data_IF_556930709572
#
_entry.id   IF_556930709572
#
_cell.length_a   1.000
_cell.length_b   1.000
_cell.length_c   1.000
_cell.angle_alpha   90.00
_cell.angle_beta   90.00
_cell.angle_gamma   90.00
#
_symmetry.space_group_name_H-M   'P 1'
#
loop_
_entity.id
_entity.type
_entity.pdbx_description
1 polymer ?
#
# COMPACT_ATOMS: atom_id res chain seq x y z
N UNK A 1 -8.49 17.03 -9.25
CA UNK A 1 -9.81 17.80 -8.59
C UNK A 1 -9.89 18.48 -6.92
N UNK A 2 -10.89 19.37 -6.43
CA UNK A 2 -11.57 19.28 -5.56
C UNK A 2 -11.24 19.61 -4.18
N UNK A 3 -10.44 20.74 -3.93
CA UNK A 3 -10.68 21.37 -2.66
C UNK A 3 -12.06 22.19 -2.88
N UNK A 4 -12.10 22.81 -3.86
CA UNK A 4 -13.47 23.45 -4.27
C UNK A 4 -14.80 22.92 -4.09
N UNK A 5 -14.35 21.62 -4.63
CA UNK A 5 -15.75 20.99 -4.62
C UNK A 5 -16.44 19.83 -3.99
N UNK A 6 -15.54 19.51 -3.01
CA UNK A 6 -15.43 19.05 -1.73
C UNK A 6 -16.28 20.07 -0.59
N UNK A 7 -15.64 21.04 -0.34
CA UNK A 7 -16.32 21.78 0.18
C UNK A 7 -17.57 22.32 -0.16
N UNK A 8 -18.22 22.92 -1.26
CA UNK A 8 -19.04 23.51 -1.22
C UNK A 8 -20.38 22.90 -0.73
N UNK A 9 -20.05 21.37 -1.19
CA UNK A 9 -21.30 20.38 -1.17
C UNK A 9 -21.71 20.34 0.44
N UNK A 10 -20.72 20.20 1.41
CA UNK A 10 -20.26 20.27 2.23
C UNK A 10 -21.08 21.70 3.19
N UNK A 11 -20.69 22.44 2.63
CA UNK A 11 -21.26 24.04 3.05
C UNK A 11 -22.50 24.15 3.01
N UNK A 12 -23.15 24.05 1.62
CA UNK A 12 -24.24 23.73 1.81
C UNK A 12 -25.51 23.05 2.47
N UNK A 13 -25.04 21.56 2.63
CA UNK A 13 -25.54 20.72 3.58
C UNK A 13 -25.64 21.82 4.70
N UNK A 14 -24.55 21.97 5.51
CA UNK A 14 -24.22 23.06 6.65
C UNK A 14 -25.21 23.60 6.92
N UNK A 15 -25.39 24.55 5.85
CA UNK A 15 -26.45 25.82 5.52
C UNK A 15 -28.02 25.49 5.53
N UNK A 16 -28.23 24.64 5.20
CA UNK A 16 -29.75 23.93 5.03
C UNK A 16 -29.36 22.86 6.87
N UNK A 17 -28.92 22.41 7.25
CA UNK A 17 -29.09 21.53 8.32
C UNK A 17 -29.89 23.33 9.57
N UNK A 18 -29.51 24.53 9.32
CA UNK A 18 -29.48 25.37 10.23
C UNK A 18 -31.14 25.82 10.09
N UNK A 19 -31.47 26.07 8.87
CA UNK A 19 -32.92 26.05 9.06
C UNK A 19 -34.45 24.96 8.41
N UNK A 20 -33.17 23.41 8.68
CA UNK A 20 -34.21 22.33 8.71
C UNK A 20 -35.43 22.19 9.13
N UNK A 21 -35.68 22.86 10.02
CA UNK A 21 -36.71 22.75 10.79
C UNK A 21 -38.15 23.19 9.67
N UNK A 22 -37.55 24.40 9.44
CA UNK A 22 -38.93 24.71 8.26
C UNK A 22 -38.13 24.59 6.67
N UNK A 23 -39.06 23.98 5.96
CA UNK A 23 -38.86 23.35 4.67
C UNK A 23 -38.75 24.93 3.62
N UNK A 24 -39.79 25.22 3.84
CA UNK A 24 -40.19 26.96 3.29
C UNK A 24 -39.25 27.73 3.11
N UNK A 25 -38.92 28.37 4.80
CA UNK A 25 -37.88 28.51 4.94
C UNK A 25 -36.50 28.20 4.47
N UNK A 26 -36.19 27.06 4.62
CA UNK A 26 -34.56 26.58 3.80
C UNK A 26 -34.72 27.03 2.57
N UNK A 27 -35.46 26.91 1.98
CA UNK A 27 -35.77 27.08 0.48
C UNK A 27 -35.59 28.71 0.25
N UNK A 28 -36.32 29.63 1.01
CA UNK A 28 -36.20 31.08 0.82
C UNK A 28 -34.83 31.22 1.29
N UNK A 29 -34.35 30.58 2.04
CA UNK A 29 -32.78 31.16 2.42
C UNK A 29 -31.18 30.21 1.75
N UNK A 30 -31.11 30.75 0.65
CA UNK A 30 -30.01 30.18 0.05
C UNK A 30 -28.41 30.60 0.62
N UNK A 31 -27.64 29.75 0.69
CA UNK A 31 -26.91 30.40 1.36
C UNK A 31 -25.83 31.51 0.14
N UNK A 32 -25.38 32.43 1.27
CA UNK A 32 -24.84 33.77 0.61
C UNK A 32 -23.14 33.35 0.83
N UNK A 33 -22.44 32.26 0.71
CA UNK A 33 -21.13 32.38 0.38
C UNK A 33 -20.61 32.07 -1.17
N UNK A 34 -19.27 32.60 -1.20
CA UNK A 34 -19.10 32.74 -2.58
C UNK A 34 -18.93 31.95 -3.49
N UNK A 35 -19.22 30.29 -2.73
CA UNK A 35 -19.38 29.06 -3.80
C UNK A 35 -20.95 28.69 -4.30
N UNK A 36 -21.49 29.73 -3.71
CA UNK A 36 -23.00 29.36 -4.08
C UNK A 36 -23.38 30.96 -4.87
N UNK A 37 -22.90 32.19 -4.52
CA UNK A 37 -23.27 33.20 -5.29
C UNK A 37 -22.62 33.53 -6.62
N UNK A 38 -21.30 33.00 -6.42
CA UNK A 38 -20.29 33.18 -7.94
C UNK A 38 -20.52 31.72 -9.16
N UNK A 39 -21.23 30.28 -8.55
CA UNK A 39 -21.69 29.55 -9.33
C UNK A 39 -22.55 28.96 -9.18
N UNK A 40 -23.84 29.05 -8.99
CA UNK A 40 -25.29 28.51 -8.85
C UNK A 40 -25.94 29.65 -8.84
N UNK A 41 -26.90 28.62 -9.73
CA UNK A 41 -27.87 29.40 -9.65
C UNK A 41 -29.46 29.32 -8.56
N UNK A 42 -30.74 30.12 -8.33
CA UNK A 42 -31.41 29.78 -7.11
C UNK A 42 -32.13 28.67 -7.33
N UNK A 43 -32.67 28.29 -8.60
CA UNK A 43 -33.33 26.80 -9.02
C UNK A 43 -32.32 25.34 -8.54
N UNK A 44 -31.02 25.59 -8.68
CA UNK A 44 -30.52 24.67 -8.13
C UNK A 44 -30.10 24.30 -6.61
N UNK A 45 -30.29 25.97 -5.95
CA UNK A 45 -31.29 25.38 -4.41
C UNK A 45 -32.06 25.08 -3.99
N UNK A 46 -32.83 25.56 -4.55
CA UNK A 46 -34.67 24.68 -4.49
C UNK A 46 -34.29 23.27 -5.10
N UNK A 47 -33.70 22.79 -5.94
CA UNK A 47 -33.68 21.26 -6.22
C UNK A 47 -33.02 20.31 -5.23
N UNK A 48 -31.84 21.73 -4.47
CA UNK A 48 -31.50 20.15 -3.47
C UNK A 48 -31.75 20.12 -2.18
N UNK A 49 -32.87 21.28 -2.04
CA UNK A 49 -33.66 21.22 -0.59
C UNK A 49 -34.86 20.38 -1.07
N UNK A 50 -35.37 20.70 -2.42
CA UNK A 50 -36.59 19.79 -2.04
C UNK A 50 -36.83 18.35 -2.63
N UNK A 51 -35.10 17.80 -3.39
CA UNK A 51 -35.10 16.75 -3.84
C UNK A 51 -33.69 15.83 -2.98
N UNK A 52 -32.74 17.04 -3.10
CA UNK A 52 -31.51 16.06 -2.39
C UNK A 52 -31.66 16.11 -0.57
N UNK A 53 -31.97 16.71 0.13
CA UNK A 53 -32.18 16.52 1.51
C UNK A 53 -32.95 16.33 2.28
N UNK A 54 -34.36 16.48 1.60
CA UNK A 54 -35.20 15.77 1.50
C UNK A 54 -35.42 14.31 1.35
N UNK A 55 -34.89 13.75 0.69
CA UNK A 55 -34.34 12.37 -0.12
C UNK A 55 -34.23 11.67 1.43
N UNK A 56 -35.16 10.64 1.70
CA UNK A 56 -35.40 9.82 3.12
C UNK A 56 -34.00 8.81 2.64
N UNK A 57 -33.77 8.72 1.69
CA UNK A 57 -32.46 7.27 1.11
C UNK A 57 -31.20 8.23 1.91
N UNK A 58 -30.98 9.32 1.19
CA UNK A 58 -29.97 10.54 1.36
C UNK A 58 -30.04 10.60 3.07
N UNK A 59 -30.69 11.00 3.46
CA UNK A 59 -31.09 11.19 5.13
C UNK A 59 -30.50 9.99 5.72
N UNK A 60 -30.69 8.55 5.23
CA UNK A 60 -30.85 7.68 6.31
C UNK A 60 -29.07 7.13 5.80
N UNK A 61 -28.63 7.25 4.31
CA UNK A 61 -27.08 7.17 4.44
C UNK A 61 -26.39 8.40 5.02
N UNK A 62 -27.10 9.48 5.18
CA UNK A 62 -25.96 10.84 6.33
C UNK A 62 -25.76 10.53 7.68
N UNK A 63 -26.65 9.73 8.17
CA UNK A 63 -27.01 9.21 9.27
C UNK A 63 -25.95 8.14 9.47
N UNK A 64 -25.69 6.60 8.79
CA UNK A 64 -25.11 6.06 8.85
C UNK A 64 -23.92 6.26 8.62
N UNK A 65 -23.64 7.23 7.80
CA UNK A 65 -22.04 7.60 7.57
C UNK A 65 -21.73 8.53 9.01
N UNK A 66 -22.53 9.30 9.55
CA UNK A 66 -21.67 9.94 10.64
C UNK A 66 -21.69 8.76 12.03
N UNK A 67 -22.48 7.73 12.33
CA UNK A 67 -22.59 6.82 12.91
C UNK A 67 -21.44 5.99 12.62
N UNK A 68 -20.93 5.37 11.14
CA UNK A 68 -20.19 4.80 10.95
C UNK A 68 -18.31 5.78 10.76
N UNK A 69 -18.27 6.72 11.04
CA UNK A 69 -17.11 7.94 11.37
C UNK A 69 -16.92 7.77 12.67
N UNK A 70 -17.82 7.78 13.65
CA UNK A 70 -17.97 7.40 14.87
C UNK A 70 -17.47 5.87 15.78
N UNK A 71 -17.89 5.29 14.70
CA UNK A 71 -16.63 4.03 15.20
C UNK A 71 -15.53 3.95 14.53
N UNK A 72 -15.22 4.72 14.09
CA UNK A 72 -13.24 4.53 13.54
C UNK A 72 -12.67 4.88 14.63
N UNK A 73 -11.53 3.79 14.84
CA UNK A 73 -10.71 4.20 16.08
C UNK A 73 -9.55 4.92 15.54
N UNK A 74 -9.20 5.27 14.83
CA UNK A 74 -7.99 5.85 14.19
C UNK A 74 -8.56 6.54 12.69
N UNK A 75 -8.15 7.45 12.38
CA UNK A 75 -7.69 8.38 10.55
C UNK A 75 -6.63 7.76 9.96
N UNK A 76 -6.71 7.82 8.69
CA UNK A 76 -5.35 7.95 8.03
C UNK A 76 -5.39 9.14 7.07
N UNK A 77 -4.20 9.24 7.12
CA UNK A 77 -3.43 10.76 6.33
C UNK A 77 -2.92 10.11 5.05
N UNK A 78 -3.43 9.01 4.59
CA UNK A 78 -2.59 8.67 2.92
C UNK A 78 -3.64 9.23 1.95
N UNK A 79 -4.11 10.05 1.97
CA UNK A 79 -5.51 10.40 1.34
C UNK A 79 -6.03 9.43 0.47
N UNK A 80 -6.01 9.56 -0.68
CA UNK A 80 -6.63 8.91 -1.86
C UNK A 80 -6.01 7.85 -2.56
N UNK A 81 -4.24 7.71 -2.42
CA UNK A 81 -3.62 7.14 -2.70
C UNK A 81 -3.83 5.24 -2.62
N UNK A 82 -3.73 4.33 -3.25
CA UNK A 82 -3.81 3.24 -2.77
C UNK A 82 -2.29 2.98 -1.65
N UNK A 83 -2.67 2.15 -0.97
CA UNK A 83 -1.21 1.21 0.01
C UNK A 83 -0.50 1.04 -0.33
N UNK A 84 -0.72 0.25 -1.49
CA UNK A 84 0.33 -0.45 -2.60
C UNK A 84 1.18 0.69 -3.40
N UNK A 85 0.41 1.47 -4.05
CA UNK A 85 0.61 2.46 -5.40
C UNK A 85 1.83 3.14 -4.23
N UNK A 86 1.44 3.55 -2.64
CA UNK A 86 2.47 4.34 -2.04
C UNK A 86 3.80 3.99 -1.73
N UNK A 87 3.52 2.73 -1.87
CA UNK A 87 5.51 1.89 -1.61
C UNK A 87 5.90 1.80 -2.96
N UNK A 88 5.14 1.28 -3.84
CA UNK A 88 5.50 2.06 -5.26
C UNK A 88 6.27 3.21 -5.06
N UNK A 89 5.30 4.29 -5.42
CA UNK A 89 5.96 5.53 -5.13
C UNK A 89 7.45 5.76 -4.48
N UNK A 90 7.73 5.28 -3.15
CA UNK A 90 8.81 5.09 -2.61
C UNK A 90 9.86 4.69 -3.02
N UNK A 91 9.27 3.09 -3.56
CA UNK A 91 10.36 2.84 -4.20
C UNK A 91 11.27 3.05 -5.49
N UNK A 92 10.42 3.73 -6.49
CA UNK A 92 10.51 4.45 -7.65
C UNK A 92 11.22 5.89 -7.04
N UNK A 93 11.14 6.37 -6.01
CA UNK A 93 12.34 7.57 -5.43
C UNK A 93 13.55 6.95 -4.72
N UNK A 94 13.52 5.77 -4.71
CA UNK A 94 14.84 5.39 -3.81
C UNK A 94 14.85 4.91 -2.63
N UNK A 95 13.39 4.85 -1.98
CA UNK A 95 13.25 5.05 -0.60
C UNK A 95 12.65 2.97 -0.34
N UNK A 96 13.12 2.36 0.50
CA UNK A 96 12.77 1.11 0.68
C UNK A 96 12.03 0.91 2.03
N UNK A 97 10.71 1.35 1.70
CA UNK A 97 9.80 1.00 2.59
C UNK A 97 9.30 -0.33 2.88
N UNK A 98 9.29 -0.60 3.87
CA UNK A 98 8.75 -1.89 4.57
C UNK A 98 6.74 -1.82 4.51
N UNK A 99 6.04 -2.70 4.34
CA UNK A 99 4.88 -2.40 4.46
C UNK A 99 4.07 -1.49 5.27
N UNK A 100 4.91 -2.41 6.70
CA UNK A 100 4.99 -1.55 7.81
C UNK A 100 5.31 -0.50 8.29
N UNK A 101 6.11 0.36 7.55
CA UNK A 101 6.48 1.32 7.70
C UNK A 101 5.84 2.43 6.84
N UNK A 102 5.10 1.84 5.86
CA UNK A 102 3.89 2.34 4.61
C UNK A 102 2.79 2.18 5.65
N UNK A 103 2.44 1.83 6.27
CA UNK A 103 1.60 1.87 7.17
C UNK A 103 1.34 2.76 8.65
N UNK A 104 2.86 2.82 9.04
CA UNK A 104 3.28 4.01 9.69
C UNK A 104 2.99 5.36 9.38
N UNK A 105 3.97 5.22 8.31
CA UNK A 105 3.86 6.70 7.66
C UNK A 105 2.18 7.32 7.04
N UNK A 106 1.58 6.33 7.18
CA UNK A 106 -0.16 6.66 6.99
C UNK A 106 -0.86 7.09 8.20
N UNK A 107 -0.66 7.04 9.10
CA UNK A 107 -1.42 7.06 10.68
C UNK A 107 -0.25 8.01 11.42
N UNK A 108 0.63 9.14 10.38
CA UNK A 108 1.15 10.02 11.27
C UNK A 108 1.02 11.27 10.15
N UNK A 109 0.79 12.63 11.50
CA UNK A 109 0.79 13.88 10.55
C UNK A 109 2.15 14.05 9.85
N UNK A 110 2.01 14.27 8.76
CA UNK A 110 3.26 14.39 7.82
C UNK A 110 4.31 15.65 8.03
N UNK A 111 3.52 16.78 8.57
CA UNK A 111 4.18 17.97 8.99
C UNK A 111 4.70 18.47 10.99
N UNK A 112 4.31 17.26 11.93
CA UNK A 112 5.06 17.02 12.94
C UNK A 112 5.18 15.71 13.48
N UNK A 113 5.44 14.96 12.34
CA UNK A 113 6.40 13.48 12.99
C UNK A 113 5.45 12.72 14.23
N UNK A 114 4.03 13.48 14.34
CA UNK A 114 3.32 12.86 15.89
C UNK A 114 2.35 12.11 15.03
N UNK A 115 1.96 11.04 15.87
CA UNK A 115 0.52 10.07 15.84
C UNK A 115 -0.46 10.26 15.42
N UNK A 116 -1.75 9.96 14.55
CA UNK A 116 -2.83 10.32 14.63
C UNK A 116 -3.21 10.46 15.96
N UNK A 117 -3.64 9.59 16.65
CA UNK A 117 -4.07 9.30 18.07
C UNK A 117 -3.09 8.21 18.81
N UNK A 118 -3.23 7.93 19.77
CA UNK A 118 -2.52 6.65 21.26
C UNK A 118 -2.87 5.46 20.43
N UNK A 119 -3.89 5.36 19.71
CA UNK A 119 -4.54 3.94 19.20
C UNK A 119 -3.74 3.46 18.17
N UNK A 120 -3.43 4.03 17.60
CA UNK A 120 -2.80 3.98 16.25
C UNK A 120 -1.27 4.46 16.54
N UNK A 121 -0.66 4.74 17.21
CA UNK A 121 0.45 5.20 17.99
C UNK A 121 1.01 3.18 18.75
N UNK A 122 -0.01 2.83 19.68
CA UNK A 122 0.62 1.79 19.55
C UNK A 122 0.49 0.33 18.59
N UNK A 123 -0.16 0.50 18.20
CA UNK A 123 -0.53 -0.48 16.64
C UNK A 123 1.04 -0.54 16.32
N UNK A 124 1.18 0.74 15.97
CA UNK A 124 2.72 1.24 14.93
C UNK A 124 3.70 0.59 15.99
N UNK A 125 3.86 0.98 17.28
CA UNK A 125 4.93 0.26 18.05
C UNK A 125 5.02 -1.02 18.02
N UNK A 126 3.71 -1.40 18.42
CA UNK A 126 4.12 -3.02 18.39
C UNK A 126 4.29 -4.02 16.93
N UNK A 127 3.98 -3.32 16.04
CA UNK A 127 4.40 -3.66 14.65
C UNK A 127 6.16 -3.52 14.48
N UNK A 128 6.57 -2.52 14.84
CA UNK A 128 8.02 -1.85 14.96
C UNK A 128 8.31 -3.10 15.71
N UNK A 129 7.60 -3.30 16.99
CA UNK A 129 8.70 -4.18 18.02
C UNK A 129 8.36 -5.49 17.41
N UNK A 130 7.50 -6.14 17.22
CA UNK A 130 7.75 -7.47 16.04
C UNK A 130 8.17 -7.57 15.45
N UNK A 131 8.23 -6.46 14.25
CA UNK A 131 9.16 -6.40 13.13
C UNK A 131 11.36 -6.62 13.14
N UNK A 132 11.66 -5.63 14.92
CA UNK A 132 12.51 -5.84 14.94
C UNK A 132 13.16 -7.00 15.37
N UNK A 133 12.55 -7.77 16.64
CA UNK A 133 12.21 -9.17 17.27
C UNK A 133 12.01 -10.01 15.84
N UNK A 134 12.13 -10.31 15.17
CA UNK A 134 12.11 -11.07 13.97
C UNK A 134 13.43 -11.06 13.18
N UNK A 135 14.16 -9.75 13.19
CA UNK A 135 15.05 -9.18 12.13
C UNK A 135 16.00 -10.06 13.37
N UNK A 136 16.33 -9.60 14.93
CA UNK A 136 17.00 -9.98 15.46
C UNK A 136 16.79 -11.38 15.70
N UNK A 137 16.05 -12.56 15.53
CA UNK A 137 16.00 -13.74 15.62
C UNK A 137 16.91 -14.50 14.12
N UNK A 138 16.44 -13.78 13.50
CA UNK A 138 17.38 -14.14 11.79
C UNK A 138 18.51 -14.27 12.15
N UNK A 139 19.43 -12.73 12.75
CA UNK A 139 20.27 -12.76 12.99
C UNK A 139 21.02 -13.60 13.71
N UNK A 140 20.54 -14.06 15.13
CA UNK A 140 21.17 -14.67 15.84
C UNK A 140 21.11 -15.99 15.13
N UNK A 141 20.11 -16.51 14.39
CA UNK A 141 20.21 -17.99 13.27
C UNK A 141 21.10 -18.05 11.95
N UNK A 142 21.50 -16.80 11.37
CA UNK A 142 22.44 -15.98 10.61
C UNK A 142 24.07 -16.65 10.76
N UNK A 143 25.11 -17.40 9.89
CA UNK A 143 26.25 -17.25 10.09
C UNK A 143 27.04 -16.58 9.49
N UNK A 144 26.45 -15.41 9.13
CA UNK A 144 27.37 -13.65 8.68
C UNK A 144 26.18 -12.73 9.20
N UNK A 145 27.19 -12.14 10.02
CA UNK A 145 26.64 -10.94 10.50
C UNK A 145 26.44 -9.88 10.11
N UNK A 146 27.11 -9.26 8.38
CA UNK A 146 26.96 -8.68 7.76
C UNK A 146 25.67 -8.57 6.54
N UNK A 147 25.05 -9.23 6.70
CA UNK A 147 24.05 -9.39 5.62
C UNK A 147 22.92 -8.49 6.22
N UNK A 148 22.62 -7.52 5.52
CA UNK A 148 21.30 -6.82 5.77
C UNK A 148 19.78 -7.80 5.50
N UNK A 149 19.16 -8.21 6.72
CA UNK A 149 18.61 -8.82 6.68
C UNK A 149 17.06 -7.94 6.09
N UNK A 150 16.43 -8.59 4.90
CA UNK A 150 15.08 -8.24 3.99
C UNK A 150 14.31 -8.98 4.85
N UNK A 151 13.51 -8.49 5.68
CA UNK A 151 12.21 -8.91 5.70
C UNK A 151 11.20 -9.24 4.92
N UNK A 152 10.18 -11.08 4.51
CA UNK A 152 9.55 -11.00 3.50
C UNK A 152 8.52 -10.40 3.59
N UNK A 153 7.76 -9.83 2.69
CA UNK A 153 6.40 -9.24 2.34
C UNK A 153 5.55 -10.35 3.33
N UNK A 154 5.81 -11.99 3.03
CA UNK A 154 5.00 -12.45 3.80
C UNK A 154 4.64 -12.34 5.34
N UNK A 155 5.78 -11.86 5.93
CA UNK A 155 6.27 -12.18 7.14
C UNK A 155 5.74 -10.67 7.61
N UNK A 156 6.22 -9.55 7.23
CA UNK A 156 5.64 -8.11 7.51
C UNK A 156 4.23 -8.38 7.28
N UNK A 157 2.99 -9.10 6.29
CA UNK A 157 1.97 -9.14 6.23
C UNK A 157 1.35 -10.32 7.66
N UNK A 158 2.01 -11.50 7.70
CA UNK A 158 1.73 -11.72 9.43
C UNK A 158 1.71 -10.89 10.53
N UNK A 159 2.57 -9.85 10.76
CA UNK A 159 2.73 -9.06 11.86
C UNK A 159 1.48 -8.14 11.63
N UNK A 160 1.30 -6.95 10.51
CA UNK A 160 0.18 -6.43 10.27
C UNK A 160 -1.22 -6.95 10.83
N UNK A 161 -1.61 -8.74 10.10
CA UNK A 161 -2.69 -9.49 10.38
C UNK A 161 -2.93 -9.81 11.70
N UNK A 162 -1.57 -9.84 12.90
CA UNK A 162 -1.80 -10.10 14.25
C UNK A 162 -2.38 -8.38 15.17
N UNK A 163 -1.41 -7.52 14.51
CA UNK A 163 -1.50 -5.95 15.24
C UNK A 163 -3.47 -5.20 14.31
N UNK A 164 -3.33 -5.41 13.40
CA UNK A 164 -4.50 -5.05 13.07
C UNK A 164 -6.02 -5.29 12.65
N UNK A 165 -5.69 -6.82 13.16
CA UNK A 165 -6.72 -7.41 12.32
C UNK A 165 -7.38 -8.17 11.67
N UNK A 166 -8.62 -8.60 11.03
CA UNK A 166 -8.65 -9.20 9.87
C UNK A 166 -10.36 -8.57 9.87
N UNK A 167 -10.89 -7.91 8.69
CA UNK A 167 -12.06 -7.49 8.23
C UNK A 167 -12.12 -8.68 7.09
N UNK A 168 -14.28 -8.11 6.72
CA UNK A 168 -14.69 -8.81 5.91
C UNK A 168 -14.45 -9.01 4.65
N UNK A 169 -14.23 -10.58 4.24
CA UNK A 169 -13.51 -11.22 2.76
C UNK A 169 -11.98 -11.14 3.64
N UNK A 170 -11.23 -11.44 4.26
CA UNK A 170 -10.17 -12.04 4.58
C UNK A 170 -9.25 -10.84 4.69
N UNK A 171 -9.62 -9.50 4.50
CA UNK A 171 -8.76 -8.54 4.21
C UNK A 171 -8.21 -7.84 5.57
N UNK A 172 -6.98 -7.49 5.79
CA UNK A 172 -6.33 -6.81 6.78
C UNK A 172 -7.12 -5.65 6.85
N UNK A 173 -7.46 -5.44 8.22
CA UNK A 173 -7.79 -4.21 8.15
C UNK A 173 -6.57 -3.00 8.32
N UNK A 174 -7.48 -1.42 7.99
CA UNK A 174 -6.36 -0.52 7.08
C UNK A 174 -5.95 -0.61 5.82
N UNK A 175 -5.46 -1.80 5.26
CA UNK A 175 -4.79 -1.80 4.06
C UNK A 175 -5.35 -1.72 2.54
N UNK A 176 -6.82 -0.95 2.30
CA UNK A 176 -7.24 -1.43 1.59
C UNK A 176 -7.91 -2.99 1.17
N UNK A 177 -7.96 -2.88 -0.51
CA UNK A 177 -8.55 -4.42 -0.83
C UNK A 177 -7.78 -5.29 -1.72
N UNK A 178 -6.56 -4.86 -1.44
CA UNK A 178 -5.53 -5.59 -2.19
C UNK A 178 -4.85 -6.59 -1.40
N UNK A 179 -4.58 -6.36 -0.43
CA UNK A 179 -3.74 -6.88 0.81
C UNK A 179 -4.98 -7.80 1.37
N UNK A 180 -5.19 -9.47 1.09
CA UNK A 180 -5.77 -10.11 2.00
C UNK A 180 -4.52 -11.34 2.66
N UNK A 181 -5.49 -11.68 3.74
CA UNK A 181 -4.57 -13.27 4.70
C UNK A 181 -4.90 -14.35 3.40
N UNK A 182 -3.46 -15.28 3.29
CA UNK A 182 -3.45 -15.90 2.28
C UNK A 182 -4.00 -16.97 2.90
N UNK A 183 -5.19 -17.58 3.21
CA UNK A 183 -5.65 -18.99 3.59
C UNK A 183 -5.04 -19.57 2.65
N UNK A 184 -4.54 -20.86 2.60
CA UNK A 184 -4.16 -21.87 1.62
C UNK A 184 -5.30 -22.82 1.20
N UNK A 185 -6.92 -21.76 0.33
CA UNK A 185 -7.53 -22.05 0.21
C UNK A 185 -8.06 -21.27 -0.77
N UNK A 186 -7.52 -21.29 -2.00
CA UNK A 186 -8.72 -20.62 -2.93
C UNK A 186 -9.09 -19.39 -3.58
N UNK A 187 -8.55 -17.97 -4.11
CA UNK A 187 -9.21 -17.44 -4.74
C UNK A 187 -8.02 -16.59 -5.81
N UNK A 188 -7.71 -17.68 -5.94
CA UNK A 188 -6.59 -17.10 -7.11
C UNK A 188 -6.99 -16.70 -8.57
N UNK A 189 -7.64 -15.46 -8.67
CA UNK A 189 -8.18 -15.07 -9.93
C UNK A 189 -7.40 -14.18 -10.72
N UNK A 190 -6.55 -12.92 -9.84
CA UNK A 190 -6.04 -11.92 -10.69
C UNK A 190 -4.49 -11.68 -10.12
N UNK A 191 -3.72 -12.22 -8.93
CA UNK A 191 -2.96 -12.32 -8.81
C UNK A 191 -1.99 -13.36 -9.06
N UNK A 192 -2.56 -14.45 -9.47
CA UNK A 192 -1.82 -15.35 -10.51
C UNK A 192 -1.36 -15.50 -11.63
N UNK A 193 -2.25 -14.90 -12.62
CA UNK A 193 -1.72 -14.77 -13.55
C UNK A 193 0.03 -14.36 -14.18
N UNK A 194 -0.35 -13.13 -13.41
CA UNK A 194 1.21 -12.22 -12.89
C UNK A 194 2.59 -13.18 -12.19
N UNK A 195 2.09 -13.75 -10.99
CA UNK A 195 2.93 -14.34 -10.47
C UNK A 195 3.68 -15.69 -11.35
N UNK A 196 2.25 -16.54 -11.72
CA UNK A 196 2.77 -17.66 -12.65
C UNK A 196 3.85 -17.06 -14.06
N UNK A 197 3.65 -15.89 -14.77
CA UNK A 197 4.16 -15.53 -15.55
C UNK A 197 5.74 -15.18 -15.01
N UNK A 198 6.01 -14.91 -13.93
CA UNK A 198 7.22 -14.01 -13.64
C UNK A 198 7.93 -15.71 -12.84
N UNK A 199 6.98 -16.86 -12.18
CA UNK A 199 7.73 -17.71 -12.15
C UNK A 199 8.28 -18.23 -13.46
N UNK A 200 7.28 -18.51 -14.44
CA UNK A 200 7.41 -19.25 -15.97
C UNK A 200 9.36 -18.46 -16.46
N UNK A 201 9.33 -17.25 -16.79
CA UNK A 201 10.30 -16.24 -16.89
C UNK A 201 11.54 -16.18 -15.71
N UNK A 202 11.45 -16.77 -14.35
CA UNK A 202 12.64 -16.75 -13.37
C UNK A 202 12.98 -18.47 -14.00
N UNK A 203 12.24 -19.36 -14.39
CA UNK A 203 12.62 -20.40 -14.21
C UNK A 203 13.29 -20.74 -15.64
N UNK A 204 12.76 -19.85 -16.49
CA UNK A 204 13.41 -19.99 -17.81
C UNK A 204 15.09 -19.35 -18.08
N UNK A 205 15.00 -18.30 -16.95
CA UNK A 205 16.38 -17.77 -17.02
C UNK A 205 17.19 -18.05 -16.17
N UNK A 206 16.92 -19.20 -14.99
CA UNK A 206 17.78 -19.73 -14.30
C UNK A 206 18.14 -21.06 -15.62
N UNK A 207 17.63 -21.62 -15.78
CA UNK A 207 17.80 -22.77 -17.04
C UNK A 207 18.98 -22.15 -18.07
N UNK A 208 18.74 -21.09 -18.54
CA UNK A 208 20.12 -20.08 -19.28
C UNK A 208 21.02 -20.20 -19.01
N UNK A 209 21.15 -19.53 -17.71
CA UNK A 209 21.48 -19.40 -16.73
C UNK A 209 22.95 -20.79 -16.51
N UNK A 210 22.04 -21.78 -15.82
CA UNK A 210 23.38 -23.21 -16.01
C UNK A 210 23.50 -23.90 -17.15
N UNK A 211 22.75 -23.49 -18.27
CA UNK A 211 23.94 -23.76 -19.78
C UNK A 211 24.66 -22.63 -20.03
N UNK A 212 24.90 -21.30 -19.36
CA UNK A 212 25.88 -20.67 -19.85
C UNK A 212 27.19 -21.09 -18.57
N UNK A 213 26.91 -21.23 -17.29
CA UNK A 213 27.85 -22.00 -16.87
C UNK A 213 28.45 -23.19 -17.24
N UNK A 214 27.81 -24.19 -17.36
CA UNK A 214 28.24 -25.20 -17.95
C UNK A 214 29.29 -25.27 -19.34
N UNK A 215 29.04 -24.23 -20.52
CA UNK A 215 29.45 -23.78 -21.35
C UNK A 215 30.64 -22.88 -20.81
N UNK A 216 30.62 -22.34 -20.12
CA UNK A 216 31.81 -21.65 -19.45
C UNK A 216 33.25 -22.00 -18.66
N UNK A 217 32.21 -23.47 -18.30
CA UNK A 217 33.14 -24.57 -17.44
C UNK A 217 33.99 -25.03 -19.02
N UNK A 218 33.20 -25.85 -19.83
CA UNK A 218 34.07 -26.27 -20.88
C UNK A 218 34.55 -25.66 -21.78
N UNK A 219 34.91 -24.48 -21.86
CA UNK A 219 35.64 -23.47 -22.47
C UNK A 219 36.79 -23.16 -21.89
N UNK A 220 37.04 -23.18 -19.87
CA UNK A 220 38.64 -22.75 -19.30
C UNK A 220 39.00 -23.88 -19.61
N UNK A 221 37.94 -25.70 -19.48
CA UNK A 221 38.94 -26.76 -19.20
C UNK A 221 39.76 -26.78 -20.96
N UNK A 222 39.08 -26.49 -21.73
CA UNK A 222 39.98 -26.18 -22.98
C UNK A 222 41.12 -25.38 -23.28
N UNK A 223 40.46 -24.11 -22.39
CA UNK A 223 41.96 -23.13 -22.55
C UNK A 223 43.25 -23.81 -21.44
N UNK A 224 42.98 -24.21 -20.41
CA UNK A 224 43.50 -25.20 -19.64
C UNK A 224 44.40 -26.17 -20.41
N UNK A 225 43.96 -27.12 -21.03
CA UNK A 225 44.00 -28.30 -21.36
C UNK A 225 45.55 -27.61 -23.24
N UNK A 226 44.79 -26.68 -23.63
CA UNK A 226 45.74 -25.69 -24.67
C UNK A 226 46.90 -25.36 -24.36
N UNK A 227 46.96 -24.70 -22.96
CA UNK A 227 47.94 -24.01 -22.46
C UNK A 227 48.96 -25.23 -21.48
N UNK A 228 48.45 -26.19 -21.16
CA UNK A 228 49.26 -27.35 -20.98
C UNK A 228 49.79 -28.56 -21.94
N UNK A 229 49.54 -28.13 -23.29
CA UNK A 229 49.85 -28.77 -24.15
C UNK A 229 51.09 -27.84 -25.33
N UNK A 230 50.51 -26.53 -24.61
CA UNK A 230 52.03 -25.67 -25.52
C UNK A 230 53.15 -25.69 -24.13
N UNK A 231 52.83 -25.64 -23.32
CA UNK A 231 54.36 -25.58 -22.26
C UNK A 231 54.91 -26.94 -22.13
N UNK A 232 54.11 -28.38 -22.73
CA UNK A 232 54.89 -29.45 -22.49
C UNK A 232 55.49 -29.19 -24.40
N UNK A 233 54.80 -28.88 -25.35
CA UNK A 233 55.84 -28.66 -26.14
C UNK A 233 56.84 -27.59 -26.31
N UNK A 234 56.82 -26.69 -25.44
CA UNK A 234 57.65 -25.28 -25.73
C UNK A 234 59.05 -26.17 -24.77
N UNK A 235 58.57 -27.27 -23.56
CA UNK A 235 59.61 -27.83 -22.65
C UNK A 235 60.38 -28.61 -23.63
N UNK A 236 60.10 -29.36 -24.48
CA UNK A 236 60.36 -30.40 -25.45
C UNK A 236 61.97 -29.93 -26.23
N UNK A 237 61.60 -28.43 -26.66
CA UNK A 237 62.41 -27.64 -27.26
C UNK A 237 63.47 -27.08 -26.32
N UNK A 238 63.50 -26.87 -25.42
CA UNK A 238 64.72 -26.30 -24.25
C UNK A 238 65.82 -27.66 -23.90
N UNK A 239 65.92 -28.71 -24.03
CA UNK A 239 66.51 -29.92 -23.86
C UNK A 239 67.68 -29.86 -24.99
N UNK A 240 68.17 -29.13 -25.51
CA UNK A 240 69.24 -29.35 -26.56
C UNK A 240 70.16 -28.01 -26.34
#
# INVERSE_FOLDING_TARGET
>A
MSKSYKEWKAKLHKHFKEYAHDLQLARATPPTNKVFVTHRKIEEWHWLVDNLYTDEKYQKRCKANVNNRKKKEYEHTGGSCPFLKRKEAAEKEGQHVTLNDNWNNMHMHRDKGVWINEVAENKGKKMKAAMAMYIQQESASSSNPSEQISVSDVHQLGIMTKELGIGSGKRIRGLGSNLRVETSSRSTSRYSKTSMIEDERYNKLSETVEKLCDIVKQLQAGINDRSRKKRKRNSKYNEF
#
